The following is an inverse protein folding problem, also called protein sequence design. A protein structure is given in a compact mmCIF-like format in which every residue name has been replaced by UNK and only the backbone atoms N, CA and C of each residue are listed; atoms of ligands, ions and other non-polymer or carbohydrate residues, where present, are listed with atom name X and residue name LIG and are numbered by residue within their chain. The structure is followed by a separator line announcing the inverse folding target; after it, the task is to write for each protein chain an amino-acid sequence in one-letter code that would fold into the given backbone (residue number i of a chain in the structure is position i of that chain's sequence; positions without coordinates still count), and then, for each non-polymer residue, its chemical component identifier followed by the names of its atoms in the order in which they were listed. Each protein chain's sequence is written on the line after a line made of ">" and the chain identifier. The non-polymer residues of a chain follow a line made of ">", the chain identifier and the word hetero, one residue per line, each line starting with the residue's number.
data_IF_301347584266
#
_entry.id   IF_301347584266
#
_cell.length_a   1.000
_cell.length_b   1.000
_cell.length_c   1.000
_cell.angle_alpha   90.00
_cell.angle_beta   90.00
_cell.angle_gamma   90.00
#
_symmetry.space_group_name_H-M   'P 1'
#
loop_
_entity.id
_entity.type
_entity.pdbx_description
1 polymer ?
#
# COMPACT_ATOMS: atom_id res chain seq x y z
N UNK A 1 -9.21 16.83 -5.37
CA UNK A 1 -7.76 16.53 -4.81
C UNK A 1 -7.84 15.51 -4.42
N UNK A 2 -6.66 14.58 -4.99
CA UNK A 2 -6.25 13.42 -4.29
C UNK A 2 -5.37 14.16 -3.07
N UNK A 3 -5.33 13.43 -2.12
CA UNK A 3 -4.30 14.33 -0.62
C UNK A 3 -3.65 13.20 0.00
N UNK A 4 -2.64 12.98 0.62
CA UNK A 4 -2.25 11.78 1.43
C UNK A 4 -1.52 12.31 2.42
N UNK A 5 -2.01 11.49 3.66
CA UNK A 5 -1.49 12.17 5.10
C UNK A 5 -0.36 11.20 5.07
N UNK A 6 1.00 11.65 5.68
CA UNK A 6 1.81 10.46 6.49
C UNK A 6 2.22 11.26 8.00
N UNK A 7 2.92 10.52 9.25
CA UNK A 7 3.09 11.12 10.35
C UNK A 7 2.29 12.12 11.02
N UNK A 8 0.79 12.51 10.50
CA UNK A 8 -0.10 13.19 10.62
C UNK A 8 0.10 14.16 10.58
N UNK A 9 0.83 14.38 9.33
CA UNK A 9 0.40 15.67 8.56
C UNK A 9 0.20 15.36 7.01
N UNK A 10 -0.50 16.22 6.26
CA UNK A 10 -0.98 16.24 5.48
C UNK A 10 0.18 16.40 4.09
N UNK A 11 0.39 15.70 3.05
CA UNK A 11 1.57 15.72 2.51
C UNK A 11 0.72 16.12 1.05
N UNK A 12 0.64 17.52 0.46
CA UNK A 12 -0.26 18.17 -0.22
C UNK A 12 0.81 18.23 -1.59
N UNK A 13 2.16 17.43 -1.87
CA UNK A 13 2.85 17.55 -2.71
C UNK A 13 2.91 15.82 -3.57
N UNK A 14 2.82 14.81 -2.79
CA UNK A 14 2.27 13.70 -3.03
C UNK A 14 1.61 12.83 -4.48
N UNK A 15 2.53 12.74 -5.38
CA UNK A 15 1.30 12.19 -6.35
C UNK A 15 0.89 10.76 -6.10
N UNK A 16 -0.26 10.11 -6.78
CA UNK A 16 -0.66 9.23 -6.75
C UNK A 16 -0.11 7.79 -6.55
N UNK A 17 0.96 7.87 -7.69
CA UNK A 17 2.13 6.55 -7.62
C UNK A 17 3.01 6.64 -6.79
N UNK A 18 3.48 7.97 -6.30
CA UNK A 18 4.54 7.60 -5.30
C UNK A 18 3.62 6.65 -3.67
N UNK A 19 2.45 7.71 -3.88
CA UNK A 19 1.74 7.48 -2.33
C UNK A 19 1.28 5.97 -2.18
N UNK A 20 0.98 5.31 -3.70
CA UNK A 20 0.77 3.55 -3.63
C UNK A 20 1.71 2.93 -3.75
N UNK A 21 3.05 3.69 -3.85
CA UNK A 21 4.56 2.91 -3.42
C UNK A 21 4.86 2.90 -2.24
N UNK A 22 4.02 3.67 -1.66
CA UNK A 22 4.72 3.55 -0.14
C UNK A 22 3.56 2.81 0.73
N UNK A 23 2.37 2.71 0.28
CA UNK A 23 0.94 1.98 1.01
C UNK A 23 1.85 0.53 0.86
N UNK A 24 2.26 0.02 -0.90
CA UNK A 24 2.85 -0.84 -0.87
C UNK A 24 3.87 -1.61 0.22
N UNK A 25 5.10 -1.08 0.17
CA UNK A 25 5.99 -0.83 1.02
C UNK A 25 5.66 -0.95 2.58
N UNK A 26 4.62 -0.31 2.79
CA UNK A 26 4.20 -0.48 4.73
C UNK A 26 3.48 -1.63 4.93
N UNK A 27 2.76 -2.11 3.57
CA UNK A 27 2.01 -3.29 3.33
C UNK A 27 2.78 -4.54 3.34
N UNK A 28 3.79 -4.48 2.74
CA UNK A 28 4.86 -5.35 2.88
C UNK A 28 5.50 -5.43 4.13
N UNK A 29 6.10 -4.46 4.91
CA UNK A 29 6.23 -4.90 6.16
C UNK A 29 5.96 -4.99 7.41
N UNK A 30 4.62 -4.92 7.54
CA UNK A 30 3.87 -5.30 8.15
C UNK A 30 3.86 -6.62 8.02
N UNK A 31 3.57 -7.47 6.53
CA UNK A 31 3.12 -8.53 6.25
C UNK A 31 4.73 -9.48 7.02
N UNK A 32 5.72 -9.10 6.62
CA UNK A 32 6.71 -9.71 7.29
C UNK A 32 6.87 -9.82 8.93
N UNK A 33 6.29 -8.38 9.20
CA UNK A 33 6.43 -8.22 11.12
C UNK A 33 5.53 -9.46 11.79
N UNK A 34 4.11 -9.62 11.07
CA UNK A 34 3.18 -9.96 11.42
C UNK A 34 2.68 -11.70 11.12
N UNK A 35 3.08 -11.94 9.88
CA UNK A 35 2.25 -12.78 9.24
C UNK A 35 3.06 -13.62 9.95
N UNK A 36 3.00 -15.23 10.48
CA UNK A 36 3.21 -16.01 10.51
C UNK A 36 3.40 -17.12 9.02
N UNK A 37 4.46 -17.02 8.04
CA UNK A 37 4.34 -17.69 7.05
C UNK A 37 4.76 -19.27 7.16
N UNK A 38 4.65 -19.50 7.91
CA UNK A 38 4.86 -21.13 8.48
C UNK A 38 3.31 -22.06 8.33
N UNK A 39 2.35 -20.80 8.92
CA UNK A 39 1.32 -21.05 9.06
C UNK A 39 -0.44 -20.62 7.58
N UNK A 40 0.33 -19.71 7.17
CA UNK A 40 -0.48 -18.99 6.28
C UNK A 40 -0.03 -18.22 4.99
N UNK A 41 -0.30 -18.39 3.91
CA UNK A 41 -0.15 -17.91 2.61
C UNK A 41 -0.79 -16.30 2.59
N UNK A 42 0.13 -15.51 1.77
CA UNK A 42 0.09 -14.26 1.69
C UNK A 42 -0.14 -13.97 -0.29
N UNK A 43 -1.29 -13.45 -0.79
CA UNK A 43 -1.74 -13.56 -2.05
C UNK A 43 -1.96 -12.00 -1.98
N UNK A 44 -1.04 -11.56 -3.58
CA UNK A 44 -1.38 -10.15 -3.89
C UNK A 44 -2.41 -10.13 -5.45
N UNK A 45 -2.96 -9.24 -4.91
CA UNK A 45 -4.04 -9.72 -6.48
C UNK A 45 -3.55 -7.53 -7.41
N UNK A 46 -3.19 -8.17 -8.42
CA UNK A 46 -2.27 -7.47 -8.94
C UNK A 46 -3.50 -6.19 -9.25
N UNK A 47 -3.50 -5.18 -10.39
CA UNK A 47 -4.64 -4.33 -10.95
C UNK A 47 -5.44 -4.82 -12.02
N UNK A 48 -6.80 -5.45 -12.20
CA UNK A 48 -8.13 -5.54 -12.84
C UNK A 48 -8.53 -4.28 -13.39
N UNK A 49 -8.71 -5.03 -15.26
CA UNK A 49 -8.87 -3.91 -15.73
C UNK A 49 -10.29 -3.34 -15.66
N UNK A 50 -10.64 -2.05 -15.61
CA UNK A 50 -11.91 -2.05 -16.22
C UNK A 50 -12.35 -1.83 -17.04
N UNK A 51 -13.78 -2.50 -17.10
CA UNK A 51 -14.45 -2.47 -18.80
C UNK A 51 -15.76 -1.02 -18.67
N UNK A 52 -15.16 -0.01 -19.29
CA UNK A 52 -16.10 1.12 -19.20
C UNK A 52 -17.14 1.19 -20.42
#
# INVERSE_FOLDING_TARGET
>A
GTFFQEGGAVNMTMDTKSAFKKSLQTWKHWVFQKVDIQKSYVFFRSYSSVHF
#
